data_IF_362281054050
#
_entry.id   IF_362281054050
#
_cell.length_a   1.000
_cell.length_b   1.000
_cell.length_c   1.000
_cell.angle_alpha   90.00
_cell.angle_beta   90.00
_cell.angle_gamma   90.00
#
_symmetry.space_group_name_H-M   'P 1'
#
loop_
_entity.id
_entity.type
_entity.pdbx_description
1 polymer ?
#
# COMPACT_ATOMS: atom_id res chain seq x y z
N UNK A 1 2.11 7.88 13.73
CA UNK A 1 2.62 6.86 13.82
C UNK A 1 2.11 5.96 12.19
N UNK A 2 0.52 6.20 11.69
CA UNK A 2 0.01 5.31 10.43
C UNK A 2 -0.06 5.96 9.55
N UNK A 3 0.26 7.32 9.34
CA UNK A 3 0.45 7.91 8.02
C UNK A 3 1.79 7.95 7.61
N UNK A 4 2.97 7.62 8.01
CA UNK A 4 4.26 7.18 8.07
C UNK A 4 4.54 5.67 7.26
N UNK A 5 3.21 4.45 7.92
CA UNK A 5 3.26 3.46 7.20
C UNK A 5 2.77 3.33 5.92
N UNK A 6 1.80 3.97 5.82
CA UNK A 6 0.93 4.37 5.21
C UNK A 6 1.72 4.88 3.90
N UNK A 7 2.56 5.62 4.06
CA UNK A 7 3.67 6.66 2.91
C UNK A 7 4.77 5.71 2.47
N UNK A 8 4.97 4.83 2.92
CA UNK A 8 5.75 3.83 3.12
C UNK A 8 5.79 2.98 2.58
N UNK A 9 4.30 1.97 2.75
CA UNK A 9 3.66 1.04 2.08
C UNK A 9 4.08 -0.09 2.81
N UNK A 10 4.15 0.19 4.39
CA UNK A 10 4.42 -0.80 4.94
C UNK A 10 4.29 -0.90 6.37
N UNK A 11 3.52 -2.42 6.80
CA UNK A 11 2.85 -2.61 7.46
C UNK A 11 3.70 -2.48 9.12
N UNK A 12 3.01 -2.56 10.20
CA UNK A 12 3.95 -2.48 11.59
C UNK A 12 4.48 -3.64 11.99
N UNK A 13 4.16 -4.70 11.18
CA UNK A 13 5.69 -5.64 11.49
C UNK A 13 7.04 -5.51 10.44
N UNK A 14 6.63 -5.12 8.93
CA UNK A 14 7.32 -4.94 8.16
C UNK A 14 7.76 -3.85 8.58
N UNK A 15 7.79 -2.96 9.51
CA UNK A 15 8.80 -1.92 9.65
C UNK A 15 9.75 -2.18 10.84
N UNK A 16 9.50 -3.13 11.47
CA UNK A 16 10.70 -3.71 12.41
C UNK A 16 11.22 -4.74 11.56
N UNK A 17 11.68 -5.07 10.32
CA UNK A 17 12.17 -6.10 9.50
C UNK A 17 12.43 -5.35 8.51
N UNK A 18 12.23 -3.99 7.86
CA UNK A 18 12.99 -3.28 7.00
C UNK A 18 14.14 -2.61 7.49
N UNK A 19 15.11 -2.94 6.59
CA UNK A 19 16.39 -2.76 7.03
C UNK A 19 16.56 -0.95 6.38
N UNK A 20 16.47 0.13 7.43
CA UNK A 20 16.61 1.43 7.48
C UNK A 20 17.40 2.01 6.01
N UNK A 21 18.56 1.54 5.41
CA UNK A 21 18.90 1.64 4.08
C UNK A 21 18.56 1.57 3.10
N UNK A 22 17.93 0.32 3.10
CA UNK A 22 17.07 0.05 1.39
C UNK A 22 15.89 0.47 1.31
N UNK A 23 15.31 0.79 -0.03
CA UNK A 23 14.10 1.55 -0.75
C UNK A 23 13.12 -0.05 -0.36
N UNK A 24 12.07 0.10 0.20
CA UNK A 24 11.01 -0.62 0.12
C UNK A 24 10.37 -1.37 -0.96
N UNK A 25 10.81 -2.42 -1.16
CA UNK A 25 10.04 -3.44 -2.23
C UNK A 25 8.57 -3.22 -2.48
N UNK A 26 7.43 -2.87 -1.70
CA UNK A 26 6.59 -2.45 -1.57
C UNK A 26 6.28 -1.20 -1.51
N UNK A 27 7.14 -0.27 -1.50
CA UNK A 27 6.60 1.24 -1.83
C UNK A 27 6.87 1.40 -3.09
N UNK A 28 5.48 2.16 -4.00
CA UNK A 28 5.59 2.77 -5.08
C UNK A 28 5.02 4.19 -5.25
N UNK A 29 5.56 4.83 -4.24
CA UNK A 29 5.50 6.55 -3.70
C UNK A 29 4.04 6.83 -3.11
N UNK A 30 3.42 7.83 -2.69
CA UNK A 30 2.52 8.10 -1.94
C UNK A 30 1.18 7.81 -2.45
N UNK A 31 1.13 8.31 -3.55
CA UNK A 31 0.23 8.63 -4.38
C UNK A 31 -0.77 6.88 -4.33
N UNK A 32 0.43 6.22 -5.21
CA UNK A 32 -0.27 4.59 -5.18
C UNK A 32 -0.21 3.95 -4.04
N UNK A 33 0.43 4.19 -2.92
CA UNK A 33 0.61 3.59 -1.83
C UNK A 33 -1.13 4.09 -1.19
N UNK A 34 -1.13 4.95 -1.05
CA UNK A 34 -2.38 5.90 -0.14
C UNK A 34 -3.72 4.84 -1.80
N UNK A 35 -3.81 5.13 -3.14
CA UNK A 35 -4.84 4.13 -3.49
C UNK A 35 -4.58 2.67 -3.04
N UNK A 36 -3.60 2.08 -3.05
CA UNK A 36 -4.00 0.92 -2.34
C UNK A 36 -4.82 0.38 -1.29
N UNK A 37 -4.79 1.44 -0.59
CA UNK A 37 -5.65 1.47 0.81
C UNK A 37 -6.60 2.01 0.55
N UNK A 38 -6.79 2.98 0.24
CA UNK A 38 -8.39 3.93 0.02
C UNK A 38 -9.27 3.74 -1.56
N UNK A 39 -8.29 3.05 -2.20
CA UNK A 39 -8.68 3.02 -3.77
C UNK A 39 -8.53 3.97 -4.25
N UNK A 40 -9.12 3.99 -5.65
CA UNK A 40 -8.88 5.40 -6.70
C UNK A 40 -9.90 6.18 -7.00
N UNK A 41 -10.65 6.04 -6.24
CA UNK A 41 -11.88 7.03 -6.02
C UNK A 41 -12.12 7.56 -4.94
N UNK A 42 -11.57 9.04 -5.06
CA UNK A 42 -10.79 10.36 -4.26
C UNK A 42 -12.57 10.89 -3.52
N UNK A 43 -14.00 10.46 -4.32
CA UNK A 43 -15.05 10.67 -3.23
C UNK A 43 -15.15 10.01 -2.14
N UNK A 44 -14.77 8.73 -2.32
CA UNK A 44 -15.11 7.73 -1.37
C UNK A 44 -13.84 7.36 -0.30
N UNK A 45 -12.79 8.30 -0.71
CA UNK A 45 -11.55 8.15 0.59
C UNK A 45 -12.06 8.85 2.39
N UNK A 46 -13.01 9.52 2.80
CA UNK A 46 -13.58 9.76 3.84
C UNK A 46 -14.46 8.84 4.24
N UNK A 47 -15.16 8.15 3.22
CA UNK A 47 -16.29 7.09 3.73
C UNK A 47 -15.79 5.93 3.87
N UNK A 48 -16.21 5.06 5.00
CA UNK A 48 -15.75 3.90 5.21
C UNK A 48 -16.52 2.96 4.24
N UNK A 49 -16.06 2.80 3.13
CA UNK A 49 -16.94 2.15 1.69
C UNK A 49 -15.59 1.99 0.40
N UNK A 50 -16.16 0.56 0.13
CA UNK A 50 -15.27 0.76 -1.36
C UNK A 50 -16.15 0.22 -2.37
N UNK A 51 -16.29 1.32 -3.37
CA UNK A 51 -16.29 0.73 -4.60
C UNK A 51 -16.15 -0.68 -5.18
N UNK A 52 -17.11 -0.48 -6.33
CA UNK A 52 -17.44 -1.90 -6.99
C UNK A 52 -16.11 -2.24 -8.08
N UNK A 53 -15.34 -1.18 -8.44
CA UNK A 53 -13.69 -1.29 -9.22
C UNK A 53 -12.80 -0.96 -8.55
N UNK A 54 -12.85 -0.80 -6.89
CA UNK A 54 -11.74 -1.23 -5.88
C UNK A 54 -11.59 -2.47 -5.73
N UNK A 55 -12.31 -3.51 -6.14
CA UNK A 55 -12.88 -4.75 -5.79
C UNK A 55 -11.04 -5.16 -7.12
N UNK A 56 -11.60 -4.88 -7.75
CA UNK A 56 -10.62 -5.31 -8.83
C UNK A 56 -8.80 -4.58 -9.45
N UNK A 57 -9.24 -3.56 -8.37
CA UNK A 57 -7.93 -2.62 -8.28
C UNK A 57 -6.97 -2.67 -7.08
N UNK A 58 -7.88 -3.80 -6.08
CA UNK A 58 -6.88 -3.08 -4.67
C UNK A 58 -6.29 -4.31 -4.17
N UNK A 59 -4.96 -5.36 -3.97
CA UNK A 59 -5.05 -6.34 -4.68
C UNK A 59 -4.83 -6.92 -3.13
N UNK A 60 -5.13 -6.22 -1.70
CA UNK A 60 -5.51 -6.38 -0.47
C UNK A 60 -6.84 -7.38 -0.32
N UNK A 61 -7.68 -6.62 -1.05
CA UNK A 61 -9.34 -7.50 -0.75
C UNK A 61 -9.39 -8.75 -1.90
N UNK A 62 -7.41 -9.19 -2.87
CA UNK A 62 -8.62 -10.32 -3.23
C UNK A 62 -7.20 -11.33 -2.74
N UNK A 63 -6.15 -11.23 -2.04
CA UNK A 63 -5.16 -12.15 -1.11
C UNK A 63 -4.03 -11.60 -0.65
N UNK A 64 -2.95 -12.53 -0.60
CA UNK A 64 -1.43 -12.31 -0.01
C UNK A 64 -0.65 -11.72 -1.37
N UNK A 65 -0.83 -11.76 -2.72
CA UNK A 65 -0.35 -11.03 -4.13
C UNK A 65 -0.66 -9.23 -3.62
N UNK A 66 0.80 -8.87 -3.00
CA UNK A 66 1.42 -8.01 -3.53
C UNK A 66 2.06 -7.25 -4.34
N UNK A 67 1.69 -6.20 -5.14
CA UNK A 67 2.66 -5.80 -6.31
C UNK A 67 4.11 -5.20 -5.86
N UNK A 68 5.23 -6.20 -6.47
CA UNK A 68 6.89 -5.68 -6.19
C UNK A 68 7.26 -4.94 -7.10
N UNK A 69 8.26 -4.22 -6.56
CA UNK A 69 9.43 -3.68 -7.38
C UNK A 69 10.11 -4.41 -7.86
N UNK A 70 10.27 -4.87 -8.99
CA UNK A 70 11.24 -6.21 -9.25
C UNK A 70 12.91 -5.76 -9.08
N UNK A 71 13.20 -4.50 -8.92
CA UNK A 71 14.75 -3.95 -9.05
C UNK A 71 15.36 -3.50 -7.33
N UNK A 72 14.32 -4.45 -6.43
CA UNK A 72 14.81 -4.15 -4.95
C UNK A 72 15.05 -5.46 -4.50
N UNK A 73 16.23 -6.19 -4.27
CA UNK A 73 16.77 -7.45 -3.61
C UNK A 73 15.95 -6.84 -1.61
N UNK A 74 15.73 -8.03 -1.74
CA UNK A 74 14.89 -8.05 -0.16
C UNK A 74 16.19 -7.70 1.23
#
# INVERSE_FOLDING_TARGET
MHVSLLSSNTTSIEVYEKRRVVRWKYDFGYKTNFEQVFGKKKALWLFPLYSEDDSSSIPALHGLDFPTRLNVEA
#
